data_IF_428120284763
#
_entry.id   IF_428120284763
#
_cell.length_a   1.000
_cell.length_b   1.000
_cell.length_c   1.000
_cell.angle_alpha   90.00
_cell.angle_beta   90.00
_cell.angle_gamma   90.00
#
_symmetry.space_group_name_H-M   'P 1'
#
loop_
_entity.id
_entity.type
_entity.pdbx_description
1 polymer ?
#
# COMPACT_ATOMS: atom_id res chain seq x y z
N UNK A 1 67.20 -4.23 23.69
CA UNK A 1 66.75 -3.13 23.36
C UNK A 1 65.32 -3.12 22.17
N UNK A 2 65.24 -4.60 21.81
CA UNK A 2 64.47 -4.73 20.39
C UNK A 2 63.00 -5.03 20.72
N UNK A 3 62.76 -5.23 22.03
CA UNK A 3 61.34 -5.89 22.44
C UNK A 3 60.50 -4.43 22.66
N UNK A 4 60.63 -3.39 22.76
CA UNK A 4 59.71 -2.13 22.78
C UNK A 4 58.77 -1.65 21.24
N UNK A 5 59.62 -1.99 20.05
CA UNK A 5 59.13 -1.67 19.44
C UNK A 5 57.74 -2.17 18.50
N UNK A 6 57.88 -3.52 18.94
CA UNK A 6 56.42 -4.29 19.12
C UNK A 6 55.21 -3.49 19.65
N UNK A 7 55.39 -3.05 21.20
CA UNK A 7 54.21 -2.19 21.59
C UNK A 7 53.67 -0.79 20.79
N UNK A 8 54.81 -0.61 20.43
CA UNK A 8 54.15 0.95 19.24
C UNK A 8 53.53 0.56 18.65
N UNK A 9 53.71 -0.74 17.74
CA UNK A 9 52.89 -0.61 16.32
C UNK A 9 51.92 -1.65 16.82
N UNK A 10 51.29 -1.95 18.17
CA UNK A 10 50.06 -2.62 18.20
C UNK A 10 49.08 -1.39 19.35
N UNK A 11 49.78 -0.24 19.35
CA UNK A 11 49.03 1.03 19.53
C UNK A 11 47.91 1.35 18.25
N UNK A 12 48.72 1.90 17.30
CA UNK A 12 47.91 2.29 16.15
C UNK A 12 47.12 0.84 15.56
N UNK A 13 47.49 -0.14 15.75
CA UNK A 13 46.38 -1.14 15.38
C UNK A 13 45.25 -1.35 16.38
N UNK A 14 45.58 -0.93 17.36
CA UNK A 14 44.14 -1.57 17.94
C UNK A 14 43.46 0.06 18.46
N UNK A 15 43.68 1.07 17.76
CA UNK A 15 43.28 2.46 17.38
C UNK A 15 42.24 1.97 16.05
N UNK A 16 43.08 1.50 15.13
CA UNK A 16 42.47 0.97 13.91
C UNK A 16 41.28 0.29 13.93
N UNK A 17 41.62 -1.16 14.88
CA UNK A 17 40.39 -1.91 14.73
C UNK A 17 39.35 -1.03 15.96
N UNK A 18 39.27 -0.35 16.66
CA UNK A 18 38.46 0.42 17.48
C UNK A 18 38.08 1.03 17.07
N UNK A 19 38.59 1.78 15.96
CA UNK A 19 37.64 2.94 15.28
C UNK A 19 36.78 2.12 13.74
N UNK A 20 37.30 1.02 13.57
CA UNK A 20 36.39 0.00 12.29
C UNK A 20 35.55 -0.33 13.19
N UNK A 21 35.77 -0.79 14.65
CA UNK A 21 34.40 -1.38 15.56
C UNK A 21 33.65 -0.32 15.87
N UNK A 22 33.97 0.88 16.08
CA UNK A 22 33.18 2.19 16.65
C UNK A 22 32.46 3.16 15.07
N UNK A 23 32.96 2.75 13.95
CA UNK A 23 31.98 3.37 13.05
C UNK A 23 30.62 2.87 13.30
N UNK A 24 29.90 3.60 12.66
CA UNK A 24 28.44 3.28 12.63
C UNK A 24 28.59 2.26 11.35
N UNK A 25 28.33 1.13 11.05
CA UNK A 25 28.32 1.19 9.81
C UNK A 25 26.92 1.68 9.86
N UNK A 26 26.93 2.53 8.39
CA UNK A 26 25.56 2.56 7.84
C UNK A 26 25.31 1.94 6.34
N UNK A 27 24.80 0.23 7.27
CA UNK A 27 23.61 -0.45 6.45
C UNK A 27 22.66 0.39 6.02
N UNK A 28 22.72 0.78 4.63
CA UNK A 28 21.67 1.08 4.11
C UNK A 28 20.63 0.82 3.71
N UNK A 29 19.73 0.62 4.80
CA UNK A 29 18.16 0.26 5.00
C UNK A 29 18.33 -0.83 6.43
N UNK A 30 18.97 -0.36 7.31
CA UNK A 30 18.69 -0.82 8.52
C UNK A 30 17.51 0.17 9.50
N UNK A 31 16.44 -0.87 9.00
CA UNK A 31 15.33 0.00 10.39
C UNK A 31 15.69 0.61 11.04
N UNK A 32 15.04 1.62 11.54
CA UNK A 32 15.89 2.51 13.20
C UNK A 32 14.73 0.96 13.79
N UNK A 33 15.44 0.16 14.93
CA UNK A 33 15.06 -0.90 15.64
C UNK A 33 13.29 -0.57 16.33
N UNK A 34 12.77 0.30 16.05
CA UNK A 34 11.55 1.05 16.25
C UNK A 34 10.67 1.42 15.28
N UNK A 35 10.73 1.18 14.22
CA UNK A 35 9.59 1.54 12.90
C UNK A 35 8.60 0.26 13.65
N UNK A 36 7.79 0.64 14.65
CA UNK A 36 6.67 -0.32 14.42
C UNK A 36 5.66 0.26 13.18
N UNK A 37 5.13 -0.51 12.27
CA UNK A 37 5.33 -0.57 11.26
C UNK A 37 3.15 -0.38 11.11
N UNK A 38 2.97 0.73 11.99
CA UNK A 38 1.75 1.40 11.95
C UNK A 38 1.95 2.24 10.70
N UNK A 39 1.51 2.05 9.75
CA UNK A 39 1.39 2.35 8.31
C UNK A 39 0.99 3.92 8.95
N UNK A 40 2.01 5.03 8.93
CA UNK A 40 1.25 6.68 9.18
C UNK A 40 0.60 6.64 8.37
N UNK A 41 -0.70 6.70 8.65
CA UNK A 41 -1.97 6.94 8.09
C UNK A 41 -1.52 8.60 7.44
N UNK A 42 -1.71 8.58 6.19
CA UNK A 42 -1.90 9.72 5.76
C UNK A 42 -2.98 10.84 6.25
N UNK A 43 -2.35 11.90 6.62
CA UNK A 43 -3.23 12.82 7.22
C UNK A 43 -4.23 13.12 6.56
N UNK A 44 -5.41 13.70 7.32
CA UNK A 44 -6.81 13.34 7.21
C UNK A 44 -7.10 14.45 5.92
N UNK A 45 -6.75 15.55 5.38
CA UNK A 45 -6.40 16.63 4.79
C UNK A 45 -6.34 15.57 3.38
N UNK A 46 -5.27 15.48 3.51
CA UNK A 46 -4.62 13.71 1.98
C UNK A 46 -5.37 13.41 1.59
N UNK A 47 -5.74 12.36 3.40
CA UNK A 47 -7.20 11.27 3.07
C UNK A 47 -8.03 12.05 1.88
N UNK A 48 -8.48 12.90 2.39
CA UNK A 48 -10.12 13.84 1.97
C UNK A 48 -9.54 14.27 0.23
N UNK A 49 -8.41 14.57 -0.09
CA UNK A 49 -8.13 14.97 -1.31
C UNK A 49 -8.17 13.87 -2.17
N UNK A 50 -7.96 12.48 -1.41
CA UNK A 50 -7.31 11.59 -2.54
C UNK A 50 -8.68 10.95 -2.52
N UNK A 51 -9.53 11.10 -1.71
CA UNK A 51 -11.10 10.40 -1.45
C UNK A 51 -12.38 11.18 -2.92
N UNK A 52 -11.86 12.77 -2.42
CA UNK A 52 -12.41 13.83 -3.85
C UNK A 52 -11.96 13.93 -4.84
N UNK A 53 -10.93 13.17 -5.10
CA UNK A 53 -10.25 12.88 -6.86
C UNK A 53 -10.91 11.03 -6.88
N UNK A 54 -11.34 10.25 -6.00
CA UNK A 54 -11.14 8.92 -6.61
C UNK A 54 -12.73 8.49 -7.03
N UNK A 55 -13.40 9.33 -5.46
CA UNK A 55 -14.75 8.77 -5.39
C UNK A 55 -16.02 8.73 -6.49
N UNK A 56 -15.73 10.11 -7.64
CA UNK A 56 -16.55 9.91 -8.75
C UNK A 56 -16.92 8.83 -9.55
N UNK A 57 -15.52 7.73 -9.75
CA UNK A 57 -15.25 6.31 -10.59
C UNK A 57 -16.24 5.63 -9.40
N UNK A 58 -16.21 5.75 -8.34
CA UNK A 58 -16.98 4.72 -7.48
C UNK A 58 -18.09 4.47 -7.47
N UNK A 59 -19.10 3.28 -7.57
CA UNK A 59 -20.14 3.56 -7.20
C UNK A 59 -20.98 2.23 -6.78
N UNK A 60 -22.17 1.91 -6.19
CA UNK A 60 -23.46 0.86 -5.49
C UNK A 60 -23.69 0.02 -6.40
N UNK A 61 -23.35 -1.00 -6.71
CA UNK A 61 -24.33 -1.96 -7.36
C UNK A 61 -25.37 -2.82 -6.47
N UNK A 62 -26.39 -2.66 -7.34
CA UNK A 62 -27.48 -3.06 -6.79
C UNK A 62 -28.33 -4.14 -7.86
N UNK A 63 -28.54 -5.30 -7.22
CA UNK A 63 -29.06 -6.72 -8.01
C UNK A 63 -30.87 -6.34 -7.34
N UNK A 64 -31.60 -7.16 -7.73
CA UNK A 64 -32.77 -7.41 -7.44
C UNK A 64 -33.66 -7.38 -5.96
N UNK A 65 -32.61 -7.86 -5.07
CA UNK A 65 -32.86 -7.60 -3.85
C UNK A 65 -32.31 -6.52 -2.60
N UNK A 66 -31.61 -5.35 -3.47
CA UNK A 66 -30.98 -4.44 -3.24
C UNK A 66 -29.82 -4.13 -3.37
N UNK A 67 -29.22 -3.15 -2.54
CA UNK A 67 -27.71 -3.60 -2.49
C UNK A 67 -26.49 -4.24 -2.55
N UNK A 68 -26.02 -4.77 -3.71
CA UNK A 68 -25.06 -5.83 -2.90
C UNK A 68 -23.60 -5.89 -2.91
N UNK A 69 -23.41 -4.64 -3.34
CA UNK A 69 -21.76 -3.97 -3.23
C UNK A 69 -21.73 -2.56 -3.72
N UNK A 70 -19.98 -2.84 -4.15
CA UNK A 70 -19.13 -1.42 -4.98
C UNK A 70 -18.44 -2.01 -6.02
N UNK A 71 -18.64 -1.06 -7.03
CA UNK A 71 -17.52 -1.08 -7.73
C UNK A 71 -16.68 0.09 -7.99
N UNK A 72 -15.96 0.28 -8.97
CA UNK A 72 -15.30 1.21 -9.72
C UNK A 72 -15.13 1.17 -11.32
N UNK A 73 -15.68 2.64 -11.93
CA UNK A 73 -15.02 2.03 -13.32
C UNK A 73 -13.37 2.50 -13.46
N UNK A 74 -12.71 1.40 -14.23
CA UNK A 74 -11.31 1.34 -14.33
C UNK A 74 -11.13 1.64 -16.10
N UNK A 75 -12.22 1.56 -16.60
CA UNK A 75 -12.18 2.55 -18.08
C UNK A 75 -13.71 3.21 -18.73
N UNK A 76 -13.57 4.29 -18.90
CA UNK A 76 -15.49 4.45 -19.50
C UNK A 76 -15.90 3.11 -20.25
N UNK A 77 -17.30 3.10 -19.53
CA UNK A 77 -18.50 2.49 -19.93
C UNK A 77 -17.79 0.74 -18.61
N UNK A 78 -17.07 0.82 -18.42
CA UNK A 78 -16.27 -0.88 -17.77
C UNK A 78 -16.33 -0.70 -16.31
N UNK A 79 -16.35 -1.32 -15.89
CA UNK A 79 -16.67 -1.63 -14.15
C UNK A 79 -16.12 -2.59 -13.55
N UNK A 80 -15.28 -2.80 -12.78
CA UNK A 80 -14.76 -3.40 -11.87
C UNK A 80 -14.94 -3.75 -10.46
N UNK A 81 -15.95 -5.20 -10.18
CA UNK A 81 -16.29 -5.28 -8.78
C UNK A 81 -15.44 -6.67 -8.71
N UNK A 82 -15.84 -7.07 -7.36
CA UNK A 82 -15.97 -8.44 -6.61
C UNK A 82 -16.19 -9.69 -7.16
N UNK A 83 -16.48 -10.99 -7.32
CA UNK A 83 -17.24 -11.83 -7.77
C UNK A 83 -18.09 -12.20 -7.40
N UNK A 84 -18.12 -12.06 -5.58
CA UNK A 84 -19.37 -12.49 -4.90
C UNK A 84 -20.26 -11.49 -4.95
N UNK A 85 -20.18 -10.31 -5.32
CA UNK A 85 -21.24 -9.33 -5.54
C UNK A 85 -22.21 -9.60 -6.54
N UNK A 86 -21.52 -10.16 -8.27
CA UNK A 86 -22.07 -10.69 -9.41
C UNK A 86 -22.11 -12.45 -9.45
N UNK A 87 -22.28 -13.10 -8.61
CA UNK A 87 -22.08 -14.16 -8.77
C UNK A 87 -23.59 -14.95 -8.75
N UNK A 88 -24.09 -14.11 -8.20
CA UNK A 88 -25.89 -14.73 -8.33
C UNK A 88 -26.69 -14.51 -10.20
N UNK A 89 -25.76 -13.55 -10.87
CA UNK A 89 -25.95 -13.50 -12.29
C UNK A 89 -27.20 -12.30 -11.71
N UNK A 90 -27.66 -11.56 -12.86
CA UNK A 90 -28.78 -10.88 -12.93
C UNK A 90 -28.63 -9.38 -13.69
N UNK A 91 -29.60 -8.64 -14.13
CA UNK A 91 -29.79 -7.20 -14.40
C UNK A 91 -28.93 -6.69 -13.04
N UNK A 92 -27.74 -5.81 -13.57
CA UNK A 92 -27.36 -5.12 -12.36
C UNK A 92 -27.54 -3.53 -12.64
N UNK A 93 -28.23 -2.93 -11.90
CA UNK A 93 -28.21 -1.39 -11.66
C UNK A 93 -27.31 -0.81 -10.74
N UNK A 94 -26.43 0.20 -11.43
CA UNK A 94 -25.39 1.05 -11.20
C UNK A 94 -26.14 2.15 -10.46
N UNK A 95 -25.66 2.17 -9.10
CA UNK A 95 -25.82 4.05 -8.40
C UNK A 95 -24.94 4.72 -8.61
N UNK A 96 -24.57 5.58 -9.15
CA UNK A 96 -23.22 6.45 -9.42
C UNK A 96 -23.06 7.36 -8.21
N UNK A 97 -22.07 7.91 -8.08
CA UNK A 97 -21.73 8.99 -7.16
C UNK A 97 -22.90 10.30 -7.23
N UNK A 98 -23.10 10.56 -7.86
CA UNK A 98 -24.44 11.48 -8.42
C UNK A 98 -25.62 10.94 -8.06
N UNK A 99 -25.67 10.28 -7.48
CA UNK A 99 -27.08 9.65 -7.40
C UNK A 99 -27.50 8.71 -9.18
N UNK A 100 -27.21 9.04 -9.87
CA UNK A 100 -27.87 8.62 -11.38
C UNK A 100 -28.06 7.30 -11.67
N UNK A 101 -28.54 6.20 -12.08
CA UNK A 101 -28.96 5.44 -12.54
C UNK A 101 -28.59 4.65 -13.58
N UNK A 102 -28.06 3.42 -13.63
CA UNK A 102 -27.85 3.53 -15.41
C UNK A 102 -27.57 1.65 -15.15
N UNK A 103 -28.29 1.03 -16.07
CA UNK A 103 -28.13 -0.42 -16.11
C UNK A 103 -26.77 -1.01 -16.74
N UNK A 104 -26.56 -2.26 -16.32
CA UNK A 104 -25.42 -3.06 -16.03
C UNK A 104 -25.32 -4.33 -16.45
N UNK A 105 -24.57 -4.95 -17.48
CA UNK A 105 -24.60 -6.23 -18.06
C UNK A 105 -22.95 -6.50 -17.46
N UNK A 106 -23.09 -8.27 -16.92
CA UNK A 106 -21.99 -9.11 -16.20
C UNK A 106 -21.49 -9.45 -17.75
N UNK A 107 -20.14 -8.94 -18.12
CA UNK A 107 -19.26 -9.17 -19.36
C UNK A 107 -18.70 -10.60 -18.23
N UNK A 108 -18.12 -11.06 -17.48
CA UNK A 108 -17.28 -11.89 -17.27
C UNK A 108 -16.70 -11.83 -15.42
N UNK A 109 -16.47 -13.11 -14.62
CA UNK A 109 -15.45 -13.05 -13.70
C UNK A 109 -14.83 -14.09 -13.86
N UNK A 110 -13.36 -14.51 -12.76
CA UNK A 110 -12.75 -15.17 -12.32
C UNK A 110 -12.68 -15.86 -11.39
N UNK A 111 -13.01 -17.24 -11.07
CA UNK A 111 -13.42 -17.79 -10.20
C UNK A 111 -12.44 -18.63 -9.88
N UNK A 112 -12.37 -18.06 -8.22
CA UNK A 112 -10.97 -18.96 -7.15
C UNK A 112 -11.29 -19.82 -7.36
#
# INVERSE_FOLDING_TARGET
MRKAWGILLLLPLAGALYALWSQPVQLWGRPEKNVTWELAQAPPERLQEVYTRAHPAVLRIDGPEGSRGTGFFYREGLVLTAYHVVAEGGPYTLVLSNQKRATATLLGFAEP
#
